data_IF_087253206451
#
_entry.id   IF_087253206451
#
_cell.length_a   1.000
_cell.length_b   1.000
_cell.length_c   1.000
_cell.angle_alpha   90.00
_cell.angle_beta   90.00
_cell.angle_gamma   90.00
#
_symmetry.space_group_name_H-M   'P 1'
#
loop_
_entity.id
_entity.type
_entity.pdbx_description
1 polymer ?
#
# COMPACT_ATOMS: atom_id res chain seq x y z
N UNK A 1 21.45 2.41 16.82
CA UNK A 1 21.09 3.42 15.99
C UNK A 1 21.56 2.51 14.60
N UNK A 2 20.80 1.93 13.54
CA UNK A 2 20.65 1.89 12.49
C UNK A 2 20.94 3.31 11.38
N UNK A 3 22.18 2.92 11.00
CA UNK A 3 21.99 3.99 9.56
C UNK A 3 20.97 4.47 9.27
N UNK A 4 20.15 5.37 9.07
CA UNK A 4 19.18 5.86 7.33
C UNK A 4 19.62 5.34 6.30
N UNK A 5 19.49 4.80 5.81
CA UNK A 5 19.47 3.92 4.54
C UNK A 5 18.86 4.77 3.23
N UNK A 6 19.11 5.20 2.15
CA UNK A 6 18.19 4.78 0.83
C UNK A 6 17.66 3.36 0.65
N UNK A 7 16.41 3.21 0.60
CA UNK A 7 15.89 1.98 0.13
C UNK A 7 14.89 2.16 -1.49
N UNK A 8 15.50 2.35 -2.19
CA UNK A 8 14.66 2.54 -3.41
C UNK A 8 14.07 1.05 -4.03
N UNK A 9 12.89 1.25 -4.30
CA UNK A 9 11.96 -0.35 -4.41
C UNK A 9 10.97 -0.29 -3.19
N UNK A 10 11.26 -0.22 -1.96
CA UNK A 10 10.10 -0.45 -0.48
C UNK A 10 8.96 0.27 -1.00
N UNK A 11 8.12 0.11 -0.17
CA UNK A 11 6.96 0.79 -0.05
C UNK A 11 7.22 1.51 1.42
N UNK A 12 6.95 3.03 1.77
CA UNK A 12 7.47 3.32 2.14
C UNK A 12 6.25 4.49 3.09
N UNK A 13 5.14 4.77 2.52
CA UNK A 13 4.09 5.33 2.69
C UNK A 13 3.16 5.07 1.86
N UNK A 14 2.07 5.45 2.99
CA UNK A 14 0.72 4.84 2.38
C UNK A 14 -0.61 6.29 2.53
N UNK A 15 -1.29 6.49 1.25
CA UNK A 15 -2.42 7.42 1.76
C UNK A 15 -3.66 6.94 1.36
N UNK A 16 -4.89 6.80 1.97
CA UNK A 16 -6.06 6.96 1.92
C UNK A 16 -6.63 7.96 1.05
N UNK A 17 -6.76 7.76 -0.14
CA UNK A 17 -7.71 8.87 -1.01
C UNK A 17 -9.34 9.05 -0.28
N UNK A 18 -9.96 9.72 0.01
CA UNK A 18 -11.52 9.69 -0.06
C UNK A 18 -12.00 10.97 0.13
N UNK A 19 -13.59 10.87 0.06
CA UNK A 19 -14.42 11.90 -0.15
C UNK A 19 -15.03 12.19 1.51
N UNK A 20 -14.97 11.31 2.51
CA UNK A 20 -14.94 11.37 3.68
C UNK A 20 -14.29 11.17 4.63
N UNK A 21 -13.29 11.88 4.76
CA UNK A 21 -12.00 12.02 5.76
C UNK A 21 -12.32 11.75 7.55
N UNK A 22 -13.71 12.70 7.44
CA UNK A 22 -13.91 12.25 9.09
C UNK A 22 -14.48 11.00 9.02
N UNK A 23 -15.29 10.42 8.39
CA UNK A 23 -15.41 9.40 8.53
C UNK A 23 -14.52 7.91 8.54
N UNK A 24 -13.42 8.31 7.82
CA UNK A 24 -12.55 7.08 7.67
C UNK A 24 -11.89 7.45 8.78
N UNK A 25 -11.25 8.57 9.44
CA UNK A 25 -10.26 8.96 10.56
C UNK A 25 -10.92 8.28 11.67
N UNK A 26 -12.09 8.54 11.99
CA UNK A 26 -13.13 7.85 12.70
C UNK A 26 -13.36 6.68 13.14
N UNK A 27 -13.08 5.75 11.91
CA UNK A 27 -13.44 4.03 11.88
C UNK A 27 -11.69 3.87 11.87
N UNK A 28 -10.73 3.96 11.55
CA UNK A 28 -9.02 4.12 11.75
C UNK A 28 -8.93 4.34 12.98
N UNK A 29 -9.21 5.11 13.48
CA UNK A 29 -8.82 5.43 14.76
C UNK A 29 -9.22 4.31 16.00
N UNK A 30 -10.82 4.22 15.53
CA UNK A 30 -11.60 3.04 15.90
C UNK A 30 -10.68 1.30 16.20
N UNK A 31 -9.97 1.27 14.74
CA UNK A 31 -10.05 0.02 14.57
C UNK A 31 -8.49 -0.64 14.77
N UNK A 32 -7.57 1.10 15.00
CA UNK A 32 -6.39 0.74 15.42
C UNK A 32 -5.78 1.88 16.44
N UNK A 33 -6.01 1.76 17.25
CA UNK A 33 -5.82 2.81 18.42
C UNK A 33 -4.39 2.88 18.68
N UNK A 34 -3.24 2.17 17.93
CA UNK A 34 -2.28 2.28 18.02
C UNK A 34 -1.60 3.57 16.81
N UNK A 35 -2.73 4.28 16.11
CA UNK A 35 -2.12 5.58 15.39
C UNK A 35 -2.52 6.47 15.94
N UNK A 36 -1.59 7.23 15.99
CA UNK A 36 -1.08 8.53 16.29
C UNK A 36 -1.55 9.26 15.03
N UNK A 37 -2.47 10.11 14.90
CA UNK A 37 -3.65 10.77 13.63
C UNK A 37 -3.03 12.33 13.49
N UNK A 38 -2.64 13.24 13.34
CA UNK A 38 -2.36 14.32 13.32
C UNK A 38 -2.57 15.53 11.95
N UNK A 39 -3.08 16.37 12.29
CA UNK A 39 -4.15 17.29 11.46
C UNK A 39 -3.11 17.95 10.97
N UNK A 40 -2.96 17.99 9.51
CA UNK A 40 -1.99 19.26 8.79
C UNK A 40 -3.37 19.92 8.01
N UNK A 41 -3.64 21.23 8.06
CA UNK A 41 -4.03 22.28 7.32
C UNK A 41 -3.64 22.57 6.02
N UNK A 42 -4.74 22.25 4.80
CA UNK A 42 -3.96 22.20 3.72
C UNK A 42 -4.81 23.91 3.05
N UNK A 43 -5.23 24.07 3.70
CA UNK A 43 -6.26 25.48 3.49
C UNK A 43 -7.40 25.21 2.81
N UNK A 44 -7.46 25.70 1.48
CA UNK A 44 -8.58 25.36 0.29
C UNK A 44 -8.96 23.44 -0.06
N UNK A 45 -7.42 23.07 0.39
CA UNK A 45 -7.60 21.66 -0.04
C UNK A 45 -8.05 20.56 0.82
N UNK A 46 -8.69 21.21 2.05
CA UNK A 46 -8.59 20.88 3.54
C UNK A 46 -8.31 20.01 4.53
N UNK A 47 -8.53 19.32 5.30
CA UNK A 47 -7.32 19.08 6.28
C UNK A 47 -6.74 17.63 5.79
N UNK A 48 -5.49 17.48 5.67
CA UNK A 48 -4.50 16.15 6.15
C UNK A 48 -4.23 15.58 7.20
N UNK A 49 -4.23 14.24 7.19
CA UNK A 49 -4.55 13.52 8.10
C UNK A 49 -3.35 12.25 8.26
N UNK A 50 -2.13 13.08 8.71
CA UNK A 50 -0.56 12.14 9.06
C UNK A 50 -0.96 11.36 9.91
N UNK A 51 -0.35 9.92 9.43
CA UNK A 51 -0.44 8.33 10.06
C UNK A 51 0.62 8.61 10.68
N UNK A 52 0.68 8.10 12.34
CA UNK A 52 2.17 7.76 13.00
C UNK A 52 1.87 6.61 13.99
N UNK A 53 2.62 5.16 13.42
CA UNK A 53 2.66 4.38 14.11
C UNK A 53 3.85 4.42 15.50
N UNK A 54 4.23 4.12 16.18
CA UNK A 54 5.59 3.93 17.04
C UNK A 54 6.12 5.08 17.32
N UNK A 55 5.60 6.82 16.63
CA UNK A 55 6.13 8.00 16.02
C UNK A 55 6.85 8.05 14.93
N UNK A 56 6.64 6.85 14.20
CA UNK A 56 6.68 6.71 12.97
C UNK A 56 6.09 7.37 11.82
N UNK A 57 5.85 8.49 10.93
CA UNK A 57 4.79 8.82 9.78
C UNK A 57 4.91 7.49 8.83
N UNK A 58 3.90 6.98 8.84
CA UNK A 58 3.58 5.87 7.95
C UNK A 58 3.00 5.67 6.29
N UNK A 59 1.61 6.77 6.65
CA UNK A 59 0.37 7.07 5.86
C UNK A 59 -0.24 8.18 5.79
N UNK A 60 -1.34 8.73 5.52
CA UNK A 60 -2.46 9.67 5.53
C UNK A 60 -3.51 9.33 5.08
N UNK A 61 -4.40 9.81 5.05
CA UNK A 61 -5.69 10.61 4.79
C UNK A 61 -6.41 11.86 4.35
N UNK A 62 -5.94 11.56 2.83
CA UNK A 62 -6.65 12.98 2.29
C UNK A 62 -7.69 12.95 1.88
N UNK A 63 -8.17 14.46 1.99
CA UNK A 63 -9.54 14.77 1.35
C UNK A 63 -9.48 15.12 -0.41
N UNK A 64 -10.77 14.42 -0.71
CA UNK A 64 -10.79 14.24 -2.26
C UNK A 64 -12.07 14.84 -2.25
N UNK A 65 -12.20 15.98 -3.56
CA UNK A 65 -13.34 16.76 -3.56
C UNK A 65 -14.22 15.68 -4.14
N UNK A 66 -15.84 15.54 -3.65
CA UNK A 66 -16.63 14.52 -4.29
C UNK A 66 -17.00 14.59 -5.52
N UNK A 67 -16.80 16.04 -6.03
CA UNK A 67 -17.08 15.69 -7.85
C UNK A 67 -15.84 15.23 -8.80
N UNK A 68 -14.76 15.29 -8.20
CA UNK A 68 -13.76 14.45 -9.06
C UNK A 68 -14.40 13.35 -9.37
N UNK A 69 -15.33 12.23 -9.04
CA UNK A 69 -15.72 10.87 -9.24
C UNK A 69 -14.55 9.76 -8.72
N UNK A 70 -13.52 10.18 -7.81
CA UNK A 70 -12.21 9.72 -7.11
C UNK A 70 -13.16 8.74 -6.47
N UNK A 71 -12.98 7.08 -6.14
CA UNK A 71 -13.46 6.62 -4.86
C UNK A 71 -12.48 6.34 -4.28
N UNK A 72 -13.10 5.96 -3.07
CA UNK A 72 -11.88 5.55 -1.53
C UNK A 72 -11.32 4.29 -1.89
N UNK A 73 -9.94 5.25 -1.71
CA UNK A 73 -8.93 3.83 -1.95
C UNK A 73 -7.25 4.14 -1.49
N UNK A 74 -7.00 3.23 -0.96
CA UNK A 74 -5.39 2.95 -0.29
C UNK A 74 -4.29 3.22 -1.44
N UNK A 75 -3.59 4.13 -1.80
CA UNK A 75 -2.39 3.75 -2.65
C UNK A 75 -0.78 4.38 -1.76
N UNK A 76 -0.07 3.13 -2.55
CA UNK A 76 1.15 2.89 -1.92
C UNK A 76 2.50 3.95 -2.34
N UNK A 77 2.81 3.97 -1.77
CA UNK A 77 4.44 5.15 -2.52
C UNK A 77 5.71 4.09 -2.25
N UNK A 78 5.87 4.29 -3.73
CA UNK A 78 7.81 3.18 -3.40
C UNK A 78 8.57 4.51 -3.72
N UNK A 79 9.66 4.14 -2.56
CA UNK A 79 10.73 4.52 -2.35
C UNK A 79 11.42 4.45 -4.42
N UNK A 80 11.75 6.11 -4.67
CA UNK A 80 13.07 6.25 -6.15
C UNK A 80 14.08 7.25 -5.43
N UNK A 81 15.12 6.95 -6.13
CA UNK A 81 16.54 7.60 -6.38
C UNK A 81 16.19 9.00 -7.11
N UNK A 82 15.16 9.08 -7.76
CA UNK A 82 15.12 9.47 -9.34
C UNK A 82 13.65 9.71 -9.51
N UNK A 83 12.72 10.56 -9.01
CA UNK A 83 11.26 10.56 -9.33
C UNK A 83 11.15 11.42 -11.07
N UNK A 84 11.62 11.76 -11.65
CA UNK A 84 11.75 11.95 -12.83
C UNK A 84 12.32 11.07 -14.24
N UNK A 85 13.03 10.12 -13.24
CA UNK A 85 13.96 9.52 -14.17
C UNK A 85 12.65 7.69 -13.75
N UNK A 86 12.69 8.04 -12.91
CA UNK A 86 11.26 7.23 -12.94
C UNK A 86 9.99 7.45 -13.25
N UNK A 87 9.39 8.27 -13.57
CA UNK A 87 8.36 8.41 -14.37
C UNK A 87 8.17 8.44 -16.28
N UNK A 88 9.57 9.10 -16.76
CA UNK A 88 10.09 8.45 -17.83
C UNK A 88 10.00 7.02 -18.00
N UNK A 89 10.58 6.55 -16.96
CA UNK A 89 10.49 5.00 -17.44
C UNK A 89 9.37 4.49 -17.46
N UNK A 90 8.24 5.02 -16.53
CA UNK A 90 7.04 4.33 -16.64
C UNK A 90 6.43 4.51 -17.95
N UNK A 91 6.44 5.74 -18.89
CA UNK A 91 6.30 6.44 -20.12
C UNK A 91 6.80 5.29 -21.23
N UNK A 92 8.09 5.14 -21.11
CA UNK A 92 9.01 4.04 -21.46
C UNK A 92 8.48 2.94 -22.07
N UNK A 93 7.74 2.27 -20.22
CA UNK A 93 7.45 1.07 -20.34
C UNK A 93 5.57 0.64 -20.58
N UNK A 94 5.53 1.82 -21.26
CA UNK A 94 3.79 2.15 -21.75
C UNK A 94 2.81 2.28 -20.73
N UNK A 95 3.68 2.19 -19.85
CA UNK A 95 2.36 2.68 -18.35
C UNK A 95 2.17 4.37 -18.66
N UNK A 96 1.04 5.19 -17.47
CA UNK A 96 0.92 6.43 -17.61
C UNK A 96 1.44 7.15 -16.25
N UNK A 97 1.72 8.15 -16.41
CA UNK A 97 1.82 9.35 -15.32
C UNK A 97 0.58 10.39 -15.19
N UNK A 98 -0.67 9.87 -14.31
CA UNK A 98 -1.60 10.86 -14.21
C UNK A 98 -1.52 11.84 -13.76
N UNK A 99 -0.41 12.44 -12.59
CA UNK A 99 0.07 13.10 -12.09
C UNK A 99 1.76 13.46 -11.86
N UNK A 100 2.27 14.45 -12.56
CA UNK A 100 3.52 14.34 -12.93
C UNK A 100 4.27 14.63 -11.66
N UNK A 101 5.82 14.36 -11.52
CA UNK A 101 6.79 14.94 -10.80
C UNK A 101 6.02 16.08 -9.89
N UNK A 102 5.68 15.82 -9.08
CA UNK A 102 5.37 17.30 -8.18
C UNK A 102 6.46 17.81 -6.80
N UNK A 103 6.75 18.55 -6.80
CA UNK A 103 7.99 18.90 -5.35
C UNK A 103 7.31 19.29 -4.49
N UNK A 104 7.11 18.46 -3.16
CA UNK A 104 6.83 19.04 -1.90
C UNK A 104 7.60 19.45 -1.09
N UNK A 105 8.20 20.96 -0.67
CA UNK A 105 8.90 21.09 0.29
C UNK A 105 9.32 20.10 1.87
N UNK A 106 10.04 19.67 1.81
CA UNK A 106 10.36 19.16 3.17
C UNK A 106 10.15 17.58 3.01
N UNK A 107 9.37 17.42 2.16
CA UNK A 107 8.87 15.52 1.79
C UNK A 107 9.59 15.43 0.49
N UNK A 108 9.87 15.94 -0.33
CA UNK A 108 10.35 15.10 -1.57
C UNK A 108 9.65 15.13 -2.74
N UNK A 109 9.92 14.76 -3.59
CA UNK A 109 9.33 14.71 -4.78
C UNK A 109 8.55 13.58 -5.05
N UNK A 110 7.40 13.60 -5.49
CA UNK A 110 6.44 12.58 -5.82
C UNK A 110 5.77 12.75 -7.42
N UNK A 111 5.42 11.84 -7.79
CA UNK A 111 4.28 11.39 -9.00
C UNK A 111 3.25 10.37 -8.27
N UNK A 112 2.40 9.93 -9.42
CA UNK A 112 0.89 9.20 -9.52
C UNK A 112 1.47 8.35 -11.18
N UNK A 113 1.49 6.76 -10.64
CA UNK A 113 1.93 6.28 -12.21
C UNK A 113 0.82 5.57 -11.82
N UNK A 114 0.72 4.52 -13.28
CA UNK A 114 -0.11 3.39 -13.38
C UNK A 114 0.77 2.45 -14.41
N UNK A 115 0.42 1.44 -14.11
CA UNK A 115 1.07 0.63 -14.97
C UNK A 115 0.62 0.05 -16.57
N UNK A 116 0.62 -0.96 -17.21
CA UNK A 116 0.10 -1.03 -18.57
C UNK A 116 -1.49 -1.34 -18.28
N UNK A 117 -1.29 -2.17 -17.10
CA UNK A 117 -3.28 -2.20 -16.55
C UNK A 117 -4.17 -1.35 -15.68
N UNK A 118 -3.30 -0.40 -15.86
CA UNK A 118 -3.91 0.89 -14.71
C UNK A 118 -4.19 0.83 -13.89
N UNK A 119 -3.26 -0.10 -12.61
CA UNK A 119 -3.07 -0.16 -11.33
C UNK A 119 -2.24 1.38 -10.96
N UNK A 120 -2.71 1.60 -10.20
CA UNK A 120 -2.02 3.16 -9.40
C UNK A 120 -0.50 2.76 -8.20
N UNK A 121 -0.07 3.24 -8.45
CA UNK A 121 0.85 3.74 -7.19
C UNK A 121 1.58 5.02 -7.18
N UNK A 122 2.48 5.36 -6.38
CA UNK A 122 3.31 6.91 -6.39
C UNK A 122 4.57 6.76 -6.14
N UNK A 123 5.11 6.98 -6.66
CA UNK A 123 6.52 7.15 -7.10
C UNK A 123 7.28 8.02 -6.21
N UNK A 124 7.96 7.83 -5.03
CA UNK A 124 8.59 9.35 -4.11
C UNK A 124 10.10 9.35 -3.67
N UNK A 125 10.84 10.18 -4.57
CA UNK A 125 11.98 10.57 -3.96
C UNK A 125 12.00 11.32 -3.05
N UNK A 126 12.18 10.52 -1.21
CA UNK A 126 12.10 11.92 -0.36
C UNK A 126 13.04 12.52 -0.20
N UNK A 127 13.01 13.90 0.59
CA UNK A 127 13.86 14.69 0.86
C UNK A 127 15.10 14.83 1.83
N UNK A 128 14.04 13.77 2.54
CA UNK A 128 15.87 12.75 3.25
C UNK A 128 14.94 11.15 4.08
N UNK A 129 16.06 10.45 4.09
CA UNK A 129 15.64 8.74 4.28
C UNK A 129 14.81 8.81 5.50
N UNK A 130 13.58 7.86 5.17
CA UNK A 130 12.68 7.84 5.95
C UNK A 130 12.65 6.30 7.43
N UNK A 131 12.45 6.28 8.24
CA UNK A 131 12.68 5.76 9.22
C UNK A 131 11.60 4.48 8.40
N UNK A 132 11.96 3.10 9.04
CA UNK A 132 10.88 1.99 8.85
C UNK A 132 11.42 1.33 10.12
N UNK A 133 10.16 0.68 10.40
CA UNK A 133 9.98 -0.60 11.95
C UNK A 133 11.33 -1.42 11.76
N UNK A 134 11.81 -1.60 12.51
CA UNK A 134 12.25 -2.98 12.88
C UNK A 134 11.64 -4.26 12.89
N UNK A 135 10.70 -3.83 13.56
CA UNK A 135 9.37 -5.07 13.81
C UNK A 135 8.26 -4.89 13.21
N UNK A 136 7.07 -5.74 12.99
CA UNK A 136 6.15 -5.48 12.49
C UNK A 136 4.87 -4.73 13.87
N UNK A 137 4.27 -4.26 14.07
CA UNK A 137 3.07 -3.71 15.15
C UNK A 137 2.47 -3.19 14.35
N UNK A 138 1.57 -3.32 15.26
CA UNK A 138 -0.38 -3.72 15.17
C UNK A 138 -0.34 -2.00 14.46
N UNK A 139 -1.32 -2.17 13.54
CA UNK A 139 -1.53 -0.65 12.18
C UNK A 139 -0.58 -0.38 11.37
N UNK A 140 0.60 -1.52 11.56
CA UNK A 140 1.45 -0.94 10.27
C UNK A 140 1.59 -1.29 9.19
N UNK A 141 1.21 -0.52 7.72
CA UNK A 141 1.27 -1.23 7.11
C UNK A 141 2.21 -2.15 6.57
N UNK A 142 2.59 -3.49 6.10
CA UNK A 142 2.90 -4.29 6.12
C UNK A 142 3.27 -5.08 4.95
N UNK A 143 2.29 -5.29 4.31
CA UNK A 143 2.12 -5.93 2.84
C UNK A 143 1.84 -5.10 1.86
N UNK A 144 1.98 -5.30 0.59
CA UNK A 144 1.25 -4.58 -0.57
C UNK A 144 1.10 -6.25 -1.99
N UNK A 145 -0.24 -6.17 -2.21
CA UNK A 145 -0.14 -7.43 -3.21
C UNK A 145 -0.89 -6.67 -4.48
N UNK A 146 -0.22 -6.69 -5.69
CA UNK A 146 -1.14 -6.17 -6.90
C UNK A 146 -2.08 -7.78 -7.72
N UNK A 147 -3.35 -7.28 -7.75
CA UNK A 147 -4.12 -8.05 -8.60
C UNK A 147 -4.06 -7.48 -9.89
N UNK A 148 -3.68 -8.20 -10.69
CA UNK A 148 -3.59 -7.75 -12.09
C UNK A 148 -4.34 -9.06 -13.12
N UNK A 149 -4.36 -8.30 -14.26
CA UNK A 149 -4.99 -9.54 -14.99
C UNK A 149 -3.27 -10.01 -16.09
N UNK A 150 -2.42 -9.84 -15.95
CA UNK A 150 -1.08 -10.20 -16.87
C UNK A 150 0.05 -9.75 -15.82
N UNK A 151 0.01 -11.17 -15.25
CA UNK A 151 1.35 -10.73 -14.50
C UNK A 151 3.04 -10.71 -14.78
N UNK A 152 2.70 -11.62 -16.02
CA UNK A 152 4.64 -11.36 -16.70
C UNK A 152 4.40 -9.93 -17.04
N UNK A 153 2.81 -9.05 -17.40
CA UNK A 153 3.49 -7.74 -18.64
C UNK A 153 3.83 -7.52 -16.90
N UNK A 154 3.11 -7.06 -15.45
CA UNK A 154 3.16 -6.39 -14.58
C UNK A 154 4.98 -6.49 -14.04
N UNK A 155 5.08 -8.15 -13.99
CA UNK A 155 6.64 -8.62 -13.22
C UNK A 155 8.06 -7.59 -14.27
N UNK A 156 7.33 -7.64 -15.81
CA UNK A 156 8.32 -7.04 -16.71
C UNK A 156 8.28 -5.26 -16.32
N UNK A 157 7.23 -4.51 -15.92
CA UNK A 157 7.31 -3.44 -15.74
C UNK A 157 7.65 -2.58 -14.48
N UNK A 158 7.45 -3.80 -13.23
CA UNK A 158 7.56 -3.07 -11.89
C UNK A 158 9.52 -3.25 -11.72
N UNK A 159 9.82 -4.53 -12.74
CA UNK A 159 11.11 -5.15 -12.62
C UNK A 159 11.89 -3.62 -13.67
N UNK A 160 11.48 -2.92 -14.37
CA UNK A 160 11.98 -2.11 -15.24
C UNK A 160 11.82 -0.80 -14.06
N UNK A 161 10.99 -0.05 -13.70
CA UNK A 161 10.20 1.12 -13.26
C UNK A 161 11.38 1.22 -11.91
N UNK A 162 11.24 0.00 -11.11
CA UNK A 162 11.89 0.55 -9.59
C UNK A 162 12.87 -0.60 -9.62
N UNK A 163 13.14 -1.85 -10.61
CA UNK A 163 14.12 -2.47 -10.04
C UNK A 163 13.90 -3.69 -9.63
N UNK A 164 13.08 -4.07 -9.19
CA UNK A 164 12.35 -5.29 -8.72
C UNK A 164 12.79 -6.32 -8.97
N UNK A 165 13.53 -7.42 -8.39
CA UNK A 165 13.57 -9.19 -9.17
C UNK A 165 12.13 -9.74 -8.57
N UNK A 166 12.35 -10.63 -9.45
CA UNK A 166 10.84 -11.45 -9.10
C UNK A 166 11.34 -13.00 -8.64
N UNK A 167 10.69 -13.46 -8.05
CA UNK A 167 10.70 -14.97 -7.34
C UNK A 167 9.59 -15.48 -7.31
N UNK A 168 9.80 -16.98 -8.15
CA UNK A 168 8.29 -17.68 -7.77
C UNK A 168 8.47 -18.67 -7.07
N UNK A 169 7.42 -18.30 -6.08
CA UNK A 169 7.56 -18.56 -4.86
C UNK A 169 6.77 -20.23 -4.89
N UNK A 170 5.82 -20.12 -6.15
CA UNK A 170 5.25 -21.61 -5.66
C UNK A 170 4.86 -21.95 -7.25
N UNK A 171 6.09 -22.39 -7.63
CA UNK A 171 5.90 -22.75 -8.98
C UNK A 171 5.11 -24.25 -9.27
N UNK A 172 4.44 -24.59 -8.31
CA UNK A 172 3.68 -26.15 -8.68
C UNK A 172 2.29 -25.62 -8.19
N UNK A 173 1.85 -24.53 -7.63
CA UNK A 173 0.66 -23.92 -7.99
C UNK A 173 0.01 -23.60 -9.31
N UNK A 174 -0.70 -23.51 -9.98
CA UNK A 174 -1.67 -23.36 -11.16
C UNK A 174 -1.90 -21.70 -11.09
N UNK A 175 -1.48 -21.23 -10.01
CA UNK A 175 -1.45 -19.80 -10.18
C UNK A 175 -0.06 -18.89 -9.96
N UNK A 176 -0.24 -17.72 -10.80
CA UNK A 176 1.24 -17.51 -11.29
C UNK A 176 1.32 -16.49 -10.34
N UNK A 177 1.60 -16.57 -9.12
CA UNK A 177 1.92 -15.52 -7.80
C UNK A 177 3.14 -15.66 -7.57
N UNK A 178 3.93 -14.67 -7.83
CA UNK A 178 5.13 -13.99 -7.78
C UNK A 178 5.60 -13.35 -6.78
N UNK A 179 6.45 -13.41 -6.17
CA UNK A 179 7.17 -12.03 -4.90
C UNK A 179 8.13 -11.40 -5.44
N UNK A 180 7.62 -10.19 -5.64
CA UNK A 180 8.47 -9.28 -6.06
C UNK A 180 9.23 -8.41 -5.04
N UNK A 181 11.29 -8.56 -4.83
CA UNK A 181 12.24 -8.55 -4.52
C UNK A 181 12.55 -7.30 -4.56
N UNK A 182 13.24 -5.70 -3.88
CA UNK A 182 14.08 -4.91 -3.92
C UNK A 182 15.67 -5.10 -2.72
N UNK A 183 16.40 -5.90 -3.76
CA UNK A 183 17.94 -6.48 -3.14
C UNK A 183 17.37 -7.42 -2.53
N UNK A 184 17.74 -7.49 -1.26
CA UNK A 184 17.03 -9.00 -0.38
C UNK A 184 16.07 -9.16 0.12
N UNK A 185 15.05 -8.32 0.33
CA UNK A 185 13.49 -8.06 0.85
C UNK A 185 12.95 -8.28 -0.02
N UNK A 186 12.27 -9.05 0.19
CA UNK A 186 10.49 -9.27 -0.04
C UNK A 186 9.37 -7.95 -0.23
N UNK A 187 8.89 -7.04 -1.55
CA UNK A 187 8.68 -5.88 -1.20
C UNK A 187 6.61 -6.15 -1.48
N UNK A 188 6.94 -6.79 -2.40
CA UNK A 188 5.15 -7.47 -3.19
C UNK A 188 5.07 -8.27 -3.72
N UNK A 189 3.68 -8.83 -3.41
CA UNK A 189 3.46 -10.03 -4.31
C UNK A 189 2.68 -9.68 -5.30
N UNK A 190 2.81 -10.24 -6.58
CA UNK A 190 1.73 -10.35 -7.10
C UNK A 190 0.84 -11.54 -7.98
N UNK A 191 -0.10 -11.34 -8.27
CA UNK A 191 -0.77 -12.27 -8.20
C UNK A 191 -2.06 -12.38 -9.55
N UNK A 192 -2.68 -13.50 -10.26
CA UNK A 192 -4.03 -13.24 -11.23
C UNK A 192 -5.26 -12.99 -10.40
N UNK A 193 -5.84 -11.97 -10.72
CA UNK A 193 -7.08 -11.30 -10.35
C UNK A 193 -8.08 -12.75 -11.06
N UNK A 194 -9.09 -13.23 -10.31
CA UNK A 194 -9.91 -13.81 -10.66
C UNK A 194 -10.63 -13.05 -12.24
N UNK A 195 -10.93 -14.33 -13.33
CA UNK A 195 -11.59 -13.35 -14.35
C UNK A 195 -12.46 -13.27 -14.08
N UNK A 196 -14.10 -13.48 -13.02
CA UNK A 196 -14.92 -12.99 -12.36
C UNK A 196 -15.19 -11.42 -11.65
N UNK A 197 -13.73 -11.31 -11.32
CA UNK A 197 -13.77 -9.53 -10.78
C UNK A 197 -13.98 -8.46 -11.57
N UNK A 198 -15.28 -7.68 -10.81
CA UNK A 198 -15.68 -6.60 -11.40
C UNK A 198 -14.84 -5.47 -11.13
N UNK A 199 -13.82 -5.20 -10.84
CA UNK A 199 -13.16 -4.46 -10.50
C UNK A 199 -11.61 -4.46 -11.38
N UNK A 200 -11.15 -3.06 -11.89
CA UNK A 200 -9.82 -3.08 -12.79
C UNK A 200 -8.30 -3.65 -11.89
N UNK A 201 -7.01 -4.32 -12.40
CA UNK A 201 -6.42 -4.58 -11.33
C UNK A 201 -6.25 -3.28 -10.84
N UNK A 202 -5.28 -3.86 -9.67
CA UNK A 202 -5.22 -2.42 -8.11
C UNK A 202 -4.07 -3.47 -7.13
N UNK A 203 -3.80 -2.66 -6.35
CA UNK A 203 -2.79 -2.62 -5.36
C UNK A 203 -3.72 -2.56 -3.97
N UNK A 204 -3.49 -3.77 -3.73
CA UNK A 204 -4.30 -4.02 -2.35
C UNK A 204 -3.06 -4.09 -1.28
N UNK A 205 -3.56 -3.05 0.17
CA UNK A 205 -2.81 -2.84 1.04
C UNK A 205 -2.80 -3.58 2.23
N UNK A 206 -1.78 -4.05 2.59
CA UNK A 206 -2.38 -5.09 4.13
C UNK A 206 -1.85 -4.16 5.42
N UNK A 207 -2.30 -3.63 6.16
CA UNK A 207 -2.40 -3.58 7.67
C UNK A 207 -2.20 -4.56 8.59
N UNK A 208 -0.88 -4.48 9.02
CA UNK A 208 -0.42 -5.71 10.60
C UNK A 208 -1.43 -5.55 11.48
N UNK A 209 -2.13 -6.86 11.80
CA UNK A 209 -3.01 -7.38 13.10
C UNK A 209 -1.96 -8.35 14.24
N UNK A 210 -1.77 -8.01 15.20
CA UNK A 210 -1.41 -8.67 16.50
C UNK A 210 -2.43 -10.14 16.39
N UNK A 211 -3.94 -9.65 16.32
CA UNK A 211 -4.81 -10.61 16.53
C UNK A 211 -6.06 -9.95 15.42
N UNK A 212 -5.73 -10.73 14.32
CA UNK A 212 -6.73 -10.72 13.04
C UNK A 212 -8.20 -10.77 13.44
N UNK A 213 -8.44 -11.84 14.41
CA UNK A 213 -9.73 -12.51 14.35
C UNK A 213 -10.67 -11.40 15.31
N UNK A 214 -9.76 -10.88 16.36
CA UNK A 214 -10.55 -9.72 16.80
C UNK A 214 -10.77 -8.31 16.26
N UNK A 215 -9.90 -7.95 15.70
CA UNK A 215 -9.87 -7.18 14.68
C UNK A 215 -10.35 -6.97 13.79
N UNK A 216 -10.80 -7.90 13.06
CA UNK A 216 -11.82 -8.67 12.56
C UNK A 216 -13.11 -8.08 12.45
N UNK A 217 -13.66 -8.73 13.72
CA UNK A 217 -14.87 -8.38 14.42
C UNK A 217 -15.38 -6.78 14.52
N UNK A 218 -13.94 -6.14 15.02
CA UNK A 218 -14.02 -4.75 15.50
C UNK A 218 -14.29 -4.18 14.02
N UNK A 219 -13.70 -4.49 13.14
CA UNK A 219 -13.67 -3.38 11.80
C UNK A 219 -15.40 -3.84 11.76
N UNK A 220 -16.32 -4.98 11.31
CA UNK A 220 -17.35 -5.07 11.14
C UNK A 220 -18.49 -4.36 11.91
N UNK A 221 -18.12 -4.43 13.43
CA UNK A 221 -19.22 -3.25 14.17
C UNK A 221 -18.70 -1.49 14.00
N UNK A 222 -17.72 -1.52 13.58
CA UNK A 222 -17.53 -0.38 12.94
C UNK A 222 -18.22 -0.18 12.18
N UNK A 223 -18.68 -0.62 11.01
CA UNK A 223 -19.56 -0.67 9.96
C UNK A 223 -18.28 -1.10 8.56
N UNK A 224 -17.33 -1.81 8.67
CA UNK A 224 -16.75 -2.54 7.49
C UNK A 224 -17.48 -3.48 6.89
N UNK A 225 -17.54 -3.73 5.85
CA UNK A 225 -18.25 -4.96 5.25
C UNK A 225 -16.75 -5.84 4.58
N UNK A 226 -17.61 -7.02 4.70
CA UNK A 226 -16.99 -8.56 4.65
C UNK A 226 -16.74 -8.66 3.28
N UNK A 227 -14.73 -8.43 2.69
CA UNK A 227 -15.24 -9.00 1.13
C UNK A 227 -14.17 -11.16 1.28
N UNK A 228 -13.41 -11.15 2.23
CA UNK A 228 -12.55 -12.02 2.51
C UNK A 228 -12.60 -11.97 4.24
N UNK A 229 -13.36 -13.07 4.69
CA UNK A 229 -13.22 -13.63 6.31
C UNK A 229 -12.18 -13.87 6.55
N UNK A 230 -11.44 -13.87 7.87
CA UNK A 230 -10.14 -14.47 8.45
C UNK A 230 -9.74 -15.73 7.47
N UNK A 231 -8.89 -16.32 7.22
CA UNK A 231 -8.14 -17.27 6.34
C UNK A 231 -6.97 -17.38 6.28
N UNK A 232 -6.66 -18.72 6.35
CA UNK A 232 -4.59 -19.07 6.72
C UNK A 232 -4.30 -19.14 5.08
N UNK A 233 -3.02 -18.56 5.24
CA UNK A 233 -2.32 -19.02 3.82
C UNK A 233 -1.13 -20.15 4.53
N UNK A 234 -1.77 -21.40 4.70
CA UNK A 234 -0.44 -22.54 5.15
C UNK A 234 1.11 -21.96 4.94
N UNK A 235 1.33 -22.22 6.38
CA UNK A 235 2.90 -21.75 6.80
C UNK A 235 3.60 -20.50 6.05
N UNK A 236 2.57 -19.54 6.27
CA UNK A 236 2.79 -17.65 5.86
C UNK A 236 2.21 -17.47 6.58
N UNK A 237 0.73 -16.67 6.48
CA UNK A 237 0.23 -15.68 7.51
C UNK A 237 -1.47 -16.33 6.97
N UNK A 238 -1.96 -15.22 8.66
CA UNK A 238 -3.32 -15.45 8.42
C UNK A 238 -4.08 -14.07 7.41
N UNK A 239 -5.12 -14.07 6.84
CA UNK A 239 -5.79 -12.85 6.58
C UNK A 239 -6.98 -12.75 6.28
N UNK A 240 -7.15 -11.25 6.24
CA UNK A 240 -8.93 -10.89 5.61
C UNK A 240 -8.84 -9.70 4.62
N UNK A 241 -9.99 -9.65 4.24
CA UNK A 241 -10.28 -8.25 3.09
C UNK A 241 -11.60 -7.46 3.37
N UNK A 242 -11.85 -6.34 3.51
CA UNK A 242 -12.81 -5.90 4.01
C UNK A 242 -12.84 -4.62 3.26
N UNK A 243 -13.94 -3.85 3.29
CA UNK A 243 -14.40 -2.36 2.69
C UNK A 243 -14.70 -1.95 3.73
N UNK A 244 -13.61 -0.45 4.48
CA UNK A 244 -13.89 0.73 4.90
C UNK A 244 -15.50 1.22 4.85
N UNK A 245 -16.12 1.87 5.89
CA UNK A 245 -17.86 2.28 5.08
C UNK A 245 -17.54 3.68 4.68
N UNK A 246 -15.84 4.33 4.23
CA UNK A 246 -15.83 4.99 3.31
C UNK A 246 -15.70 4.83 1.39
N UNK A 247 -15.44 3.06 1.37
CA UNK A 247 -15.71 2.23 0.78
C UNK A 247 -14.08 1.99 -0.07
N UNK A 248 -13.13 2.09 0.98
CA UNK A 248 -11.93 1.92 0.68
C UNK A 248 -12.00 0.18 0.79
N UNK A 249 -11.26 -0.32 0.02
CA UNK A 249 -10.62 -2.20 0.00
C UNK A 249 -9.38 -1.77 0.84
N UNK A 250 -9.84 -2.73 2.02
CA UNK A 250 -7.95 -2.74 2.79
C UNK A 250 -8.09 -4.10 3.67
N UNK A 251 -6.60 -4.51 3.22
CA UNK A 251 -6.78 -5.99 3.76
C UNK A 251 -5.94 -5.70 5.09
N UNK A 252 -6.04 -6.91 5.80
CA UNK A 252 -5.16 -7.35 7.57
C UNK A 252 -4.51 -8.52 7.55
N UNK A 253 -3.41 -8.71 8.32
CA UNK A 253 -2.67 -9.82 8.15
C UNK A 253 -2.25 -10.07 9.47
N UNK A 254 -1.91 -11.23 9.88
CA UNK A 254 -0.90 -11.57 10.80
C UNK A 254 -0.23 -12.79 10.59
N UNK A 255 1.41 -12.51 11.20
CA UNK A 255 2.43 -13.50 10.63
C UNK A 255 2.35 -14.71 11.99
N UNK A 256 2.19 -15.95 11.38
CA UNK A 256 2.62 -16.83 12.53
C UNK A 256 3.84 -16.74 12.94
N UNK A 257 3.54 -17.67 14.39
CA UNK A 257 4.70 -16.97 15.69
C UNK A 257 6.34 -17.68 14.80
N UNK A 258 6.06 -18.56 14.18
CA UNK A 258 7.11 -19.03 13.65
C UNK A 258 7.86 -18.79 12.68
N UNK A 259 7.76 -17.67 11.94
CA UNK A 259 8.08 -16.88 10.86
C UNK A 259 9.09 -15.39 11.68
N UNK A 260 8.31 -15.02 12.70
CA UNK A 260 8.77 -14.22 13.48
C UNK A 260 10.70 -14.02 13.98
N UNK A 261 11.18 -15.25 13.42
CA UNK A 261 12.51 -15.88 14.73
C UNK A 261 13.36 -16.35 12.83
N UNK A 262 13.58 -14.94 11.85
CA UNK A 262 14.95 -15.13 11.07
C UNK A 262 15.54 -14.07 10.85
#
# INVERSE_FOLDING_TARGET
MEERRDRPGRFIFHDLMTCDSDRSVNFYRSLFPEWDIQDVDLGEAGTYHVICVGGIKCGGIVPVDPSSGVTAHWIGYVEVTDCDAATDCVVAEGGKVPVPTIDVPGIGKFAVIMDRQNAMLKALQPAAPGELPSEPASGQFYWNELLTTDVPSARSFYQSVFGWSAIEQFAQAKDEHILMRSGDEDVAGVMPMSPEADHPPAWLTFLYAEDIDDRFKLAESLGAQTIIAPRDIPNAYRFSVQVDPAGAVFAMMQLFADELVD
#
